data_IF_787837613904
#
_entry.id   IF_787837613904
#
_cell.length_a   1.000
_cell.length_b   1.000
_cell.length_c   1.000
_cell.angle_alpha   90.00
_cell.angle_beta   90.00
_cell.angle_gamma   90.00
#
_symmetry.space_group_name_H-M   'P 1'
#
loop_
_entity.id
_entity.type
_entity.pdbx_description
1 polymer ?
#
# COMPACT_ATOMS: atom_id res chain seq x y z
N UNK A 1 1.42 -1.13 26.39
CA UNK A 1 1.02 -1.78 26.56
C UNK A 1 1.16 -2.38 26.72
N UNK A 2 1.31 -1.77 26.28
CA UNK A 2 1.20 -2.00 26.82
C UNK A 2 0.73 -2.86 26.80
N UNK A 3 0.48 -2.06 26.50
CA UNK A 3 -0.25 -2.92 26.94
C UNK A 3 -0.37 -3.34 26.87
N UNK A 4 -0.76 -2.28 26.68
CA UNK A 4 -1.39 -2.90 27.36
C UNK A 4 -1.36 -2.98 27.56
N UNK A 5 -1.69 -2.96 27.06
CA UNK A 5 -1.95 -3.04 27.49
C UNK A 5 -2.60 -3.58 27.75
N UNK A 6 -3.03 -2.85 27.38
CA UNK A 6 -3.31 -3.42 27.67
C UNK A 6 -3.80 -3.77 28.14
N UNK A 7 -4.06 -3.00 27.62
CA UNK A 7 -4.35 -3.81 27.98
C UNK A 7 -4.41 -4.16 27.65
N UNK A 8 -5.18 -3.56 27.38
CA UNK A 8 -5.59 -3.75 27.92
C UNK A 8 -5.49 -4.04 27.64
N UNK A 9 -6.52 -3.60 27.56
CA UNK A 9 -7.01 -3.27 28.02
C UNK A 9 -7.50 -3.73 27.54
N UNK A 10 -7.92 -3.02 27.55
CA UNK A 10 -8.77 -3.62 26.74
C UNK A 10 -8.62 -3.52 26.65
N UNK A 11 -9.13 -2.95 26.62
CA UNK A 11 -9.53 -3.15 26.85
C UNK A 11 -10.28 -2.95 26.21
N UNK A 12 -10.72 -2.47 26.22
CA UNK A 12 -11.51 -2.22 25.96
C UNK A 12 -11.59 -1.96 25.04
N UNK A 13 -12.12 -1.67 25.31
CA UNK A 13 -12.18 -1.38 24.14
C UNK A 13 -12.14 -1.31 23.42
N UNK A 14 -12.53 -0.39 23.41
CA UNK A 14 -12.67 -0.72 22.17
C UNK A 14 -12.25 -0.47 21.77
N UNK A 15 -12.33 -0.43 21.17
CA UNK A 15 -12.27 -0.67 20.52
C UNK A 15 -11.48 -0.72 19.96
N UNK A 16 -11.02 -0.39 19.73
CA UNK A 16 -10.58 -0.60 19.43
C UNK A 16 -9.40 -1.18 19.42
N UNK A 17 -8.94 -0.94 19.28
CA UNK A 17 -8.14 -1.83 18.50
C UNK A 17 -6.84 -1.90 18.88
N UNK A 18 -6.41 -2.54 19.63
CA UNK A 18 -4.87 -2.85 20.10
C UNK A 18 -4.49 -3.85 19.46
N UNK A 19 -4.94 -4.46 17.94
CA UNK A 19 -4.00 -5.09 17.10
C UNK A 19 -2.90 -4.68 16.71
N UNK A 20 -2.04 -5.14 17.12
CA UNK A 20 -1.08 -5.01 16.14
C UNK A 20 -1.17 -4.49 14.41
N UNK A 21 -0.08 -4.02 13.88
CA UNK A 21 -0.54 -4.05 12.18
C UNK A 21 -0.61 -5.19 11.87
N UNK A 22 -1.33 -5.56 10.58
CA UNK A 22 -1.41 -7.02 9.97
C UNK A 22 -0.12 -6.37 8.92
N UNK A 23 0.69 -7.18 8.77
CA UNK A 23 1.13 -8.00 7.78
C UNK A 23 1.55 -8.69 6.62
N UNK A 24 1.13 -8.80 5.24
CA UNK A 24 1.17 -9.72 4.09
C UNK A 24 2.16 -9.72 3.31
N UNK A 25 3.02 -10.90 3.27
CA UNK A 25 3.64 -11.51 2.41
C UNK A 25 3.66 -11.78 1.25
N UNK A 26 3.30 -11.35 0.06
CA UNK A 26 3.23 -11.86 -1.34
C UNK A 26 3.93 -13.14 -1.63
N UNK A 27 3.89 -13.81 -2.85
CA UNK A 27 4.98 -14.52 -2.82
C UNK A 27 6.17 -14.23 -3.66
N UNK A 28 5.81 -12.76 -4.53
CA UNK A 28 7.24 -11.89 -4.91
C UNK A 28 8.00 -10.98 -4.17
N UNK A 29 7.47 -11.54 -2.95
CA UNK A 29 8.08 -10.10 -1.93
C UNK A 29 7.80 -9.35 -1.38
N UNK A 30 6.72 -8.94 -2.04
CA UNK A 30 5.65 -7.34 -1.59
C UNK A 30 5.00 -7.45 -0.33
N UNK A 31 5.26 -6.50 0.76
CA UNK A 31 5.14 -6.58 1.69
C UNK A 31 3.86 -5.30 2.29
N UNK A 32 2.66 -6.09 2.34
CA UNK A 32 1.72 -5.04 2.62
C UNK A 32 1.56 -4.87 4.25
N UNK A 33 1.44 -4.12 4.91
CA UNK A 33 1.55 -3.60 6.07
C UNK A 33 0.11 -2.48 6.40
N UNK A 34 -0.82 -3.10 6.88
CA UNK A 34 -2.51 -2.55 7.09
C UNK A 34 -2.35 -1.25 8.13
N UNK A 35 -2.66 0.07 7.90
CA UNK A 35 -2.63 0.95 8.54
C UNK A 35 -4.25 0.70 9.36
N UNK A 36 -5.05 0.91 8.73
CA UNK A 36 -6.68 0.83 8.83
C UNK A 36 -7.54 -0.32 7.89
N UNK A 37 -7.86 -1.32 8.87
CA UNK A 37 -8.58 -2.31 7.52
C UNK A 37 -9.73 -1.55 6.95
N UNK A 38 -9.59 -2.03 5.76
CA UNK A 38 -10.97 -1.85 4.75
C UNK A 38 -11.94 -2.57 5.05
N UNK A 39 -12.62 -2.47 3.95
CA UNK A 39 -14.50 -3.65 4.41
C UNK A 39 -14.38 -5.18 4.80
N UNK A 40 -13.45 -5.40 4.30
CA UNK A 40 -13.10 -6.64 4.44
C UNK A 40 -13.45 -7.68 3.92
N UNK A 41 -14.01 -7.24 2.16
CA UNK A 41 -15.32 -7.75 1.57
C UNK A 41 -14.97 -7.58 0.24
N UNK A 42 -15.00 -6.44 -0.13
CA UNK A 42 -14.59 -6.16 -1.56
C UNK A 42 -13.37 -5.89 -1.82
N UNK A 43 -12.35 -6.61 -2.62
CA UNK A 43 -11.04 -6.83 -3.14
C UNK A 43 -11.17 -6.45 -4.20
N UNK A 44 -10.22 -6.25 -4.93
CA UNK A 44 -10.38 -5.66 -6.46
C UNK A 44 -9.42 -7.15 -7.09
N UNK A 45 -9.62 -6.92 -8.59
CA UNK A 45 -9.99 -8.45 -9.04
C UNK A 45 -9.09 -7.61 -10.60
N UNK A 46 -8.13 -8.40 -11.20
CA UNK A 46 -7.57 -8.38 -12.33
C UNK A 46 -8.52 -7.52 -13.30
N UNK A 47 -8.20 -6.58 -13.99
CA UNK A 47 -9.19 -5.70 -15.03
C UNK A 47 -10.43 -4.46 -13.80
N UNK A 48 -10.37 -4.99 -13.04
CA UNK A 48 -11.48 -3.64 -12.19
C UNK A 48 -10.89 -2.21 -12.14
N UNK A 49 -11.57 -1.42 -12.16
CA UNK A 49 -11.45 -0.04 -12.30
C UNK A 49 -11.42 0.43 -11.27
N UNK A 50 -10.29 0.59 -10.27
CA UNK A 50 -10.12 1.32 -8.93
C UNK A 50 -10.06 3.09 -8.82
N UNK A 51 -10.11 3.32 -7.86
CA UNK A 51 -10.16 4.64 -7.24
C UNK A 51 -8.99 4.70 -6.14
N UNK A 52 -8.13 5.23 -6.44
CA UNK A 52 -7.12 5.43 -4.68
C UNK A 52 -6.62 6.91 -4.59
N UNK A 53 -6.48 7.43 -3.55
CA UNK A 53 -4.93 8.02 -3.10
C UNK A 53 -3.58 7.24 -2.89
N UNK A 54 -2.75 7.79 -3.46
CA UNK A 54 -1.26 7.00 -3.31
C UNK A 54 -0.15 8.42 -2.34
N UNK A 55 0.77 8.29 -2.29
CA UNK A 55 2.30 8.64 -1.77
C UNK A 55 3.42 7.31 -2.30
N UNK A 56 4.21 7.88 -2.97
CA UNK A 56 5.32 6.94 -3.33
C UNK A 56 6.34 7.56 -2.75
N UNK A 57 7.46 6.61 -2.00
CA UNK A 57 8.66 6.68 -1.73
C UNK A 57 9.82 6.32 -1.37
N UNK A 58 11.03 6.57 -1.23
CA UNK A 58 12.02 6.08 -1.56
C UNK A 58 12.58 5.24 -0.16
N UNK A 59 13.04 4.31 0.11
CA UNK A 59 13.73 3.51 1.15
C UNK A 59 14.81 3.38 0.82
N UNK A 60 16.08 4.29 1.71
CA UNK A 60 17.04 3.98 1.38
C UNK A 60 17.79 4.23 2.52
N UNK A 61 18.86 3.21 2.98
CA UNK A 61 19.55 3.00 4.24
C UNK A 61 18.37 2.77 5.47
N UNK A 62 17.21 2.02 4.89
CA UNK A 62 16.43 1.71 6.22
C UNK A 62 15.10 2.97 6.40
N UNK A 63 15.55 4.13 5.86
CA UNK A 63 14.59 5.87 5.86
C UNK A 63 14.11 5.67 5.13
N UNK A 64 12.56 6.19 5.09
CA UNK A 64 11.71 6.46 4.06
C UNK A 64 12.06 8.58 3.62
N UNK A 65 12.00 7.98 2.28
CA UNK A 65 12.26 9.37 1.97
C UNK A 65 10.65 10.38 1.97
N UNK A 66 10.72 12.19 1.57
CA UNK A 66 9.46 12.46 1.25
C UNK A 66 9.08 11.88 -0.02
N UNK A 67 7.66 11.71 -0.18
CA UNK A 67 7.17 11.29 -1.27
C UNK A 67 8.15 11.94 -2.61
N UNK A 68 7.91 11.09 -3.75
CA UNK A 68 8.28 11.65 -4.87
C UNK A 68 7.36 11.79 -5.92
N UNK A 69 6.30 11.31 -5.53
CA UNK A 69 4.97 11.72 -6.24
C UNK A 69 3.61 11.31 -4.91
N UNK A 70 2.66 11.78 -5.47
CA UNK A 70 1.48 11.90 -4.57
C UNK A 70 0.52 11.99 -5.32
N UNK A 71 -0.89 11.72 -4.64
CA UNK A 71 -1.90 11.83 -5.67
C UNK A 71 -2.89 13.23 -4.70
N UNK A 72 -2.01 12.71 -3.22
CA UNK A 72 -2.61 14.20 -2.37
C UNK A 72 -1.73 15.39 -2.85
N UNK A 73 -1.34 15.66 -3.07
CA UNK A 73 -0.43 16.73 -3.73
C UNK A 73 -0.85 17.44 -5.00
N UNK A 74 -1.57 16.69 -6.16
CA UNK A 74 -2.20 16.82 -6.81
C UNK A 74 -3.70 16.95 -7.21
N UNK A 75 -3.90 16.49 -5.42
CA UNK A 75 -5.39 16.73 -5.30
C UNK A 75 -6.64 16.00 -6.11
N UNK A 76 -6.05 15.50 -6.46
CA UNK A 76 -6.97 14.52 -7.47
C UNK A 76 -6.48 12.96 -7.37
N UNK A 77 -7.23 11.90 -6.77
CA UNK A 77 -6.90 10.38 -6.79
C UNK A 77 -7.11 9.94 -8.09
N UNK A 78 -5.82 8.94 -8.04
CA UNK A 78 -5.93 8.00 -9.33
C UNK A 78 -6.82 7.03 -9.80
N UNK A 79 -7.57 7.11 -10.86
CA UNK A 79 -7.89 5.71 -10.99
C UNK A 79 -7.61 5.22 -12.43
N UNK A 80 -7.69 3.59 -12.25
CA UNK A 80 -6.36 2.90 -12.75
C UNK A 80 -7.18 1.48 -12.74
N UNK A 81 -6.68 0.76 -13.37
CA UNK A 81 -7.43 -1.09 -13.95
C UNK A 81 -6.10 -1.90 -13.15
N UNK A 82 -6.49 -2.33 -12.17
CA UNK A 82 -5.58 -3.56 -11.34
C UNK A 82 -4.88 -4.98 -12.56
N UNK A 83 -3.81 -4.85 -12.28
CA UNK A 83 -3.53 -5.92 -13.13
C UNK A 83 -3.06 -6.09 -14.80
N UNK A 84 -3.11 -4.59 -14.97
CA UNK A 84 -3.10 -4.54 -16.26
C UNK A 84 -1.71 -4.16 -16.89
N UNK A 85 -0.97 -3.79 -16.26
CA UNK A 85 0.36 -3.25 -16.38
C UNK A 85 0.60 -1.57 -16.17
N UNK A 86 -0.46 -0.88 -15.75
CA UNK A 86 -0.57 0.49 -15.83
C UNK A 86 0.21 0.87 -14.45
N UNK A 87 0.49 -0.06 -13.32
CA UNK A 87 1.14 0.22 -12.24
C UNK A 87 2.28 -0.57 -12.23
N UNK A 88 3.03 -0.14 -11.24
CA UNK A 88 4.75 -1.25 -11.14
C UNK A 88 3.67 -2.69 -10.36
N UNK A 89 4.54 -3.65 -11.09
CA UNK A 89 3.92 -5.06 -10.77
C UNK A 89 3.68 -5.16 -9.46
N UNK A 90 4.57 -4.92 -8.49
CA UNK A 90 4.39 -4.88 -7.17
C UNK A 90 2.88 -4.25 -6.70
N UNK A 91 2.39 -3.08 -7.00
CA UNK A 91 1.12 -2.65 -6.70
C UNK A 91 -0.13 -3.39 -7.39
N UNK A 92 0.20 -4.44 -8.89
CA UNK A 92 -0.46 -5.16 -9.25
C UNK A 92 -0.87 -6.39 -8.55
N UNK A 93 0.38 -6.88 -8.23
CA UNK A 93 0.46 -8.18 -7.40
C UNK A 93 -0.02 -7.96 -5.89
N UNK A 94 -0.27 -6.80 -4.97
CA UNK A 94 -0.65 -6.44 -3.45
C UNK A 94 -1.88 -5.71 -3.78
N UNK A 95 -2.25 -5.03 -5.13
CA UNK A 95 -3.97 -4.73 -4.70
C UNK A 95 -4.86 -5.26 -4.77
N UNK A 96 -4.73 -6.78 -5.40
CA UNK A 96 -6.23 -7.79 -5.11
C UNK A 96 -6.23 -8.09 -3.42
N UNK A 97 -5.39 -7.84 -2.80
CA UNK A 97 -5.23 -8.27 -1.28
C UNK A 97 -5.71 -7.24 -0.31
N UNK A 98 -5.94 -5.92 -1.18
CA UNK A 98 -6.09 -4.85 -0.71
C UNK A 98 -7.74 -4.50 -0.43
N UNK A 99 -8.26 -4.14 0.62
CA UNK A 99 -9.83 -4.38 0.44
C UNK A 99 -10.36 -2.58 0.30
N UNK A 100 -11.67 -2.77 -0.17
CA UNK A 100 -12.21 -1.41 0.11
C UNK A 100 -12.15 -0.52 0.83
N UNK A 101 -11.63 0.85 1.26
CA UNK A 101 -11.40 1.49 2.27
C UNK A 101 -10.33 1.69 3.16
N UNK A 102 -9.54 0.42 2.80
CA UNK A 102 -8.37 0.17 3.55
C UNK A 102 -7.24 1.34 3.12
N UNK A 103 -6.58 1.54 4.23
CA UNK A 103 -5.50 2.54 4.59
C UNK A 103 -4.13 1.50 4.71
N UNK A 104 -2.95 1.23 3.13
CA UNK A 104 -1.67 0.55 4.17
C UNK A 104 -0.97 1.19 3.41
N UNK A 105 0.63 0.71 3.59
CA UNK A 105 1.72 0.48 3.27
C UNK A 105 2.17 -0.41 2.43
N UNK A 106 2.82 -0.37 0.67
CA UNK A 106 2.92 -1.47 0.25
C UNK A 106 4.79 -0.93 0.26
N UNK A 107 5.38 -2.29 0.27
CA UNK A 107 7.10 -2.19 0.67
C UNK A 107 6.89 -2.96 -0.94
N UNK A 108 7.84 -2.45 -1.97
CA UNK A 108 7.82 -3.10 -3.10
C UNK A 108 9.11 -2.86 -3.42
N UNK A 109 9.46 -4.65 -3.67
CA UNK A 109 10.96 -4.70 -4.21
C UNK A 109 11.71 -4.07 -5.28
N UNK A 110 13.05 -3.95 -5.65
CA UNK A 110 13.08 -3.20 -6.85
C UNK A 110 12.72 -4.35 -8.04
N UNK A 111 13.16 -5.64 -8.14
CA UNK A 111 12.39 -6.85 -8.87
C UNK A 111 10.99 -6.72 -9.35
N UNK A 112 10.47 -6.08 -8.53
CA UNK A 112 8.90 -5.65 -9.15
C UNK A 112 8.30 -4.24 -8.79
N UNK A 113 9.23 -3.00 -9.19
CA UNK A 113 9.06 -1.36 -9.53
C UNK A 113 10.07 -1.29 -10.71
N UNK A 114 11.35 -0.57 -10.21
CA UNK A 114 11.55 -0.45 -10.92
C UNK A 114 12.99 -0.41 -11.50
N UNK A 115 13.04 -1.63 -10.91
CA UNK A 115 14.74 -2.37 -10.98
C UNK A 115 16.11 -2.36 -11.14
N UNK A 116 17.05 -2.63 -12.05
CA UNK A 116 17.78 -1.98 -12.11
C UNK A 116 18.39 -0.87 -12.74
N UNK A 117 17.55 -1.13 -13.64
CA UNK A 117 17.20 -0.02 -14.36
C UNK A 117 16.83 2.12 -13.82
N UNK A 118 16.01 1.40 -12.77
CA UNK A 118 15.48 2.31 -11.74
C UNK A 118 14.47 3.34 -12.81
N UNK A 119 14.25 5.06 -12.50
CA UNK A 119 13.77 5.90 -13.36
C UNK A 119 14.68 7.33 -12.90
N UNK A 120 15.21 7.52 -13.90
CA UNK A 120 16.53 8.44 -13.67
C UNK A 120 15.66 9.96 -13.87
N UNK A 121 15.65 11.06 -13.30
CA UNK A 121 16.82 11.06 -12.41
C UNK A 121 16.02 10.75 -10.94
N UNK A 122 14.34 10.52 -10.55
CA UNK A 122 13.65 10.02 -9.52
C UNK A 122 13.99 8.51 -8.92
N UNK A 123 14.21 7.76 -9.43
CA UNK A 123 13.97 6.44 -8.78
C UNK A 123 15.81 6.01 -9.26
N UNK A 124 16.75 5.58 -8.11
CA UNK A 124 17.88 4.90 -8.40
C UNK A 124 17.88 3.41 -8.68
N UNK A 125 18.71 2.90 -9.39
CA UNK A 125 18.61 1.44 -9.61
C UNK A 125 18.64 0.90 -8.11
N UNK A 126 17.89 -0.50 -8.60
CA UNK A 126 17.95 -1.10 -7.46
C UNK A 126 17.16 -0.64 -5.89
N UNK A 127 15.98 0.39 -6.41
CA UNK A 127 15.46 0.48 -5.16
C UNK A 127 14.02 0.11 -4.70
N UNK A 128 14.26 0.27 -3.42
CA UNK A 128 13.30 -0.33 -2.68
C UNK A 128 11.92 1.43 -2.92
N UNK A 129 10.79 1.01 -2.92
CA UNK A 129 9.83 1.52 -3.21
C UNK A 129 8.22 1.91 -2.16
N UNK A 130 8.29 2.42 -1.59
CA UNK A 130 7.29 2.36 -0.95
C UNK A 130 5.31 3.08 -0.83
N UNK A 131 5.35 2.91 -1.24
CA UNK A 131 3.56 3.30 -1.37
C UNK A 131 2.65 3.43 -0.27
N UNK A 132 2.28 3.88 0.23
CA UNK A 132 1.12 4.04 1.42
C UNK A 132 -0.05 4.12 0.19
N UNK A 133 -1.04 3.71 0.50
CA UNK A 133 -2.36 3.81 -0.53
C UNK A 133 -3.66 3.93 0.37
N UNK A 134 -4.49 4.38 -0.34
CA UNK A 134 -6.03 4.16 0.27
C UNK A 134 -7.05 4.08 -0.39
N UNK A 135 -7.42 2.76 -0.29
CA UNK A 135 -8.48 2.58 -1.99
C UNK A 135 -9.78 2.78 -1.68
N UNK A 136 -10.41 4.22 -2.27
CA UNK A 136 -11.42 4.54 -1.96
C UNK A 136 -12.72 3.45 -2.79
N UNK A 137 -12.20 3.44 -4.03
CA UNK A 137 -13.31 2.59 -4.88
C UNK A 137 -13.25 1.54 -5.43
N UNK A 138 -13.83 0.60 -5.71
CA UNK A 138 -13.57 -0.22 -6.70
C UNK A 138 -14.87 -0.02 -7.57
N UNK A 139 -14.78 0.14 -8.71
CA UNK A 139 -16.04 -0.14 -9.71
C UNK A 139 -15.85 -1.52 -10.39
N UNK A 140 -16.94 -2.25 -11.11
CA UNK A 140 -17.00 -3.53 -11.13
C UNK A 140 -17.35 -2.89 -12.89
N UNK A 141 -16.64 -3.04 -13.87
CA UNK A 141 -17.28 -2.29 -14.59
C UNK A 141 -16.65 -3.91 -16.47
#
# INVERSE_FOLDING_TARGET
MATETVTSRATTSSSSSTRPPQHITTSTGVVITVIQPGDGLHFPQKGCLIRMHYNASLLLDGIESPPFDSSHARNEPLTVRVGTSQLVAGLDDALPLVSKGELCKIKVPPGRAYGSRGYPPIVPSEAVIIYEIHLLAIDIV
#
